data_IF_808025661615
#
_entry.id   IF_808025661615
#
_cell.length_a   1.000
_cell.length_b   1.000
_cell.length_c   1.000
_cell.angle_alpha   90.00
_cell.angle_beta   90.00
_cell.angle_gamma   90.00
#
_symmetry.space_group_name_H-M   'P 1'
#
loop_
_entity.id
_entity.type
_entity.pdbx_description
1 polymer ?
#
# COMPACT_ATOMS: atom_id res chain seq x y z
N UNK A 1 6.32 0.27 15.17
CA UNK A 1 7.56 0.68 15.46
C UNK A 1 8.17 -0.16 16.53
N UNK A 2 7.56 -1.57 16.84
CA UNK A 2 8.47 -2.44 17.41
C UNK A 2 9.92 -2.87 16.88
N UNK A 3 11.08 -2.40 17.29
CA UNK A 3 12.39 -2.75 16.66
C UNK A 3 12.60 -4.24 16.42
N UNK A 4 13.09 -4.10 15.19
CA UNK A 4 13.55 -6.19 14.40
C UNK A 4 12.33 -6.57 14.38
N UNK A 5 11.20 -6.09 14.25
CA UNK A 5 9.88 -6.82 14.09
C UNK A 5 9.43 -6.70 12.59
N UNK A 6 9.10 -7.79 11.86
CA UNK A 6 8.54 -7.27 10.50
C UNK A 6 7.40 -8.26 10.47
N UNK A 7 6.68 -6.41 10.41
CA UNK A 7 4.95 -6.71 10.17
C UNK A 7 4.67 -7.02 8.75
N UNK A 8 3.32 -7.98 8.39
CA UNK A 8 3.37 -8.52 7.24
C UNK A 8 1.63 -8.10 7.44
N UNK A 9 1.11 -7.16 6.32
CA UNK A 9 -0.24 -7.14 6.26
C UNK A 9 -0.53 -7.63 4.64
N UNK A 10 -0.68 -8.49 4.15
CA UNK A 10 -1.33 -8.80 2.63
C UNK A 10 -2.87 -8.50 2.52
N UNK A 11 -2.47 -8.23 0.85
CA UNK A 11 -3.81 -8.30 0.05
C UNK A 11 -4.77 -9.10 0.05
N UNK A 12 -3.86 -9.79 -0.43
CA UNK A 12 -4.60 -11.95 -0.93
C UNK A 12 -3.73 -12.91 -0.41
N UNK A 13 -4.09 -14.07 -0.82
CA UNK A 13 -3.46 -15.28 -0.96
C UNK A 13 -2.14 -15.42 -1.46
N UNK A 14 -1.79 -14.41 -2.64
CA UNK A 14 -0.58 -14.45 -2.83
C UNK A 14 0.19 -13.92 -2.18
N UNK A 15 0.45 -12.64 -1.64
CA UNK A 15 1.17 -11.79 -0.68
C UNK A 15 1.00 -12.72 0.51
N UNK A 16 0.24 -13.55 1.01
CA UNK A 16 -0.22 -14.31 2.21
C UNK A 16 0.52 -15.23 2.44
N UNK A 17 1.03 -16.42 1.54
CA UNK A 17 1.72 -17.02 1.22
C UNK A 17 3.26 -17.08 1.32
N UNK A 18 3.59 -15.75 0.55
CA UNK A 18 4.73 -14.98 0.40
C UNK A 18 4.92 -14.43 1.58
N UNK A 19 4.28 -13.87 2.56
CA UNK A 19 4.26 -13.99 3.56
C UNK A 19 4.90 -14.84 5.20
N UNK A 20 3.78 -15.74 4.56
CA UNK A 20 4.09 -16.64 5.22
C UNK A 20 5.69 -17.37 5.73
N UNK A 21 5.90 -17.30 4.35
CA UNK A 21 7.37 -18.40 3.27
C UNK A 21 8.51 -17.36 4.30
N UNK A 22 8.11 -15.49 4.30
CA UNK A 22 9.31 -15.02 4.73
C UNK A 22 9.28 -14.70 6.19
N UNK A 23 8.10 -15.38 7.19
CA UNK A 23 8.06 -15.45 8.57
C UNK A 23 8.46 -16.59 8.69
N UNK A 24 8.46 -18.06 8.03
CA UNK A 24 9.26 -18.99 8.15
C UNK A 24 11.03 -18.99 8.35
N UNK A 25 11.31 -18.55 7.41
CA UNK A 25 12.66 -18.32 6.67
C UNK A 25 13.57 -17.51 7.55
N UNK A 26 12.75 -16.16 8.49
CA UNK A 26 13.42 -15.63 9.73
C UNK A 26 13.92 -16.06 10.29
N UNK A 27 15.09 -15.55 10.82
CA UNK A 27 15.83 -16.33 12.02
C UNK A 27 16.43 -15.15 13.14
N UNK A 28 16.28 -13.80 12.58
CA UNK A 28 17.26 -12.67 13.35
C UNK A 28 16.29 -12.06 13.82
N UNK A 29 14.30 -12.49 14.23
CA UNK A 29 14.01 -11.88 14.63
C UNK A 29 12.27 -12.31 14.51
N UNK A 30 11.25 -11.52 14.84
CA UNK A 30 9.95 -11.87 15.38
C UNK A 30 9.47 -11.51 14.18
N UNK A 31 8.33 -12.26 13.54
CA UNK A 31 7.45 -12.10 11.94
C UNK A 31 5.90 -11.55 12.52
N UNK A 32 5.67 -10.69 12.31
CA UNK A 32 4.11 -10.60 13.01
C UNK A 32 2.64 -10.17 11.33
N UNK A 33 1.70 -11.16 11.24
CA UNK A 33 1.50 -11.42 10.05
C UNK A 33 -0.59 -10.91 10.34
N UNK A 34 -0.48 -9.55 9.75
CA UNK A 34 -2.13 -9.50 10.21
C UNK A 34 -2.87 -9.57 8.93
N UNK A 35 -3.79 -10.16 9.15
CA UNK A 35 -4.64 -10.80 7.96
C UNK A 35 -5.92 -10.26 8.45
N UNK A 36 -7.13 -9.78 7.37
CA UNK A 36 -8.07 -8.88 7.04
C UNK A 36 -9.21 -10.04 7.27
N UNK A 37 -10.39 -9.97 8.14
CA UNK A 37 -11.40 -10.73 8.06
C UNK A 37 -12.67 -10.82 7.02
N UNK A 38 -12.45 -9.56 6.00
CA UNK A 38 -12.91 -9.66 4.74
C UNK A 38 -12.63 -10.64 4.04
N UNK A 39 -13.18 -10.86 3.36
CA UNK A 39 -12.54 -11.40 1.24
C UNK A 39 -11.96 -10.35 1.08
N UNK A 40 -11.04 -10.42 0.38
CA UNK A 40 -10.72 -9.38 -0.31
C UNK A 40 -9.97 -10.55 -2.09
N UNK A 41 -10.50 -9.38 -3.09
CA UNK A 41 -10.77 -9.68 -4.17
C UNK A 41 -8.57 -10.11 -4.43
N UNK A 42 -8.23 -11.05 -5.49
CA UNK A 42 -7.50 -11.20 -6.11
C UNK A 42 -6.66 -10.23 -6.88
N UNK A 43 -5.41 -9.75 -6.80
CA UNK A 43 -4.91 -9.08 -7.48
C UNK A 43 -3.56 -9.55 -8.55
N UNK A 44 -4.02 -9.19 -9.94
CA UNK A 44 -3.30 -9.98 -11.03
C UNK A 44 -2.04 -9.38 -10.74
N UNK A 45 -0.96 -10.49 -10.74
CA UNK A 45 0.58 -9.94 -10.85
C UNK A 45 1.38 -11.04 -12.09
N UNK A 46 2.00 -10.74 -12.64
CA UNK A 46 3.10 -11.50 -13.43
C UNK A 46 4.11 -11.86 -11.98
N UNK A 47 5.19 -13.04 -13.11
CA UNK A 47 6.14 -13.57 -12.22
C UNK A 47 7.14 -12.58 -11.35
N UNK A 48 7.22 -11.66 -11.99
CA UNK A 48 8.45 -10.80 -10.98
C UNK A 48 7.49 -9.90 -10.58
N UNK A 49 6.51 -9.00 -9.95
CA UNK A 49 5.84 -8.74 -9.45
C UNK A 49 5.41 -10.23 -7.71
N UNK A 50 5.13 -11.25 -8.50
CA UNK A 50 5.30 -12.09 -7.22
C UNK A 50 6.41 -12.42 -6.49
N UNK A 51 7.65 -12.31 -7.37
CA UNK A 51 8.89 -12.49 -6.54
C UNK A 51 9.12 -10.67 -5.72
N UNK A 52 8.92 -9.85 -6.56
CA UNK A 52 8.96 -8.82 -5.73
C UNK A 52 8.07 -8.77 -4.21
N UNK A 53 7.21 -9.36 -3.90
CA UNK A 53 6.57 -9.03 -2.75
C UNK A 53 7.29 -9.52 -1.79
N UNK A 54 8.14 -10.64 -1.90
CA UNK A 54 9.29 -10.85 -0.94
C UNK A 54 10.21 -9.62 -0.01
N UNK A 55 10.40 -8.45 -0.86
CA UNK A 55 10.92 -7.09 -0.88
C UNK A 55 10.36 -6.19 0.46
N UNK A 56 9.26 -6.64 0.57
CA UNK A 56 7.72 -5.48 1.45
C UNK A 56 7.49 -4.76 0.99
N UNK A 57 7.49 -4.01 0.13
CA UNK A 57 6.97 -3.03 -1.22
C UNK A 57 7.28 -3.39 -2.63
N UNK A 58 6.19 -3.33 -3.22
CA UNK A 58 6.62 -3.82 -4.59
C UNK A 58 5.73 -2.67 -5.61
N UNK A 59 5.45 -2.56 -7.52
CA UNK A 59 5.10 -2.01 -8.05
C UNK A 59 3.68 -3.05 -8.31
N UNK A 60 3.06 -2.75 -8.06
CA UNK A 60 1.56 -3.78 -8.14
C UNK A 60 0.85 -3.23 -10.11
N UNK A 61 0.42 -2.16 -9.87
CA UNK A 61 0.07 -1.84 -11.17
C UNK A 61 0.86 -0.15 -11.64
N UNK A 62 1.71 -0.59 -13.08
CA UNK A 62 2.22 1.33 -12.63
C UNK A 62 1.77 1.45 -14.26
N UNK A 63 2.06 2.69 -13.92
CA UNK A 63 1.37 3.73 -15.44
C UNK A 63 2.20 3.72 -16.47
N UNK A 64 1.14 4.29 -17.08
CA UNK A 64 1.10 3.89 -19.04
C UNK A 64 2.48 4.67 -19.16
N UNK A 65 3.45 3.86 -19.33
CA UNK A 65 5.00 4.31 -19.84
C UNK A 65 5.81 4.49 -18.69
N UNK A 66 5.66 3.86 -17.58
CA UNK A 66 6.61 3.66 -16.87
C UNK A 66 6.28 4.80 -15.52
N UNK A 67 6.36 5.95 -16.13
CA UNK A 67 6.00 7.34 -15.70
C UNK A 67 4.92 7.86 -14.76
N UNK A 68 5.11 7.44 -13.81
CA UNK A 68 3.32 8.13 -13.38
C UNK A 68 3.54 9.41 -12.48
N UNK A 69 2.15 10.32 -12.60
CA UNK A 69 1.84 11.70 -12.21
C UNK A 69 1.60 11.62 -10.34
N UNK A 70 1.14 10.52 -10.59
CA UNK A 70 0.45 10.38 -8.78
C UNK A 70 1.24 8.22 -8.17
N UNK A 71 1.36 8.28 -7.09
CA UNK A 71 1.76 7.34 -6.49
C UNK A 71 0.39 7.00 -5.51
N UNK A 72 0.09 5.83 -5.74
CA UNK A 72 -1.30 5.33 -4.10
C UNK A 72 -0.41 4.54 -4.20
N UNK A 73 -0.30 4.38 -2.57
CA UNK A 73 0.67 3.45 -1.69
C UNK A 73 -0.51 2.93 -0.34
N UNK A 74 -0.55 1.42 -0.55
CA UNK A 74 -1.91 0.82 0.29
C UNK A 74 -1.14 -0.32 0.58
N UNK A 75 -1.67 -0.68 1.86
CA UNK A 75 -0.96 -2.68 1.90
C UNK A 75 -2.59 -2.97 2.73
N UNK A 76 -2.35 -4.16 2.95
CA UNK A 76 -3.46 -5.48 3.52
C UNK A 76 -4.79 -4.89 1.95
N UNK A 77 -5.87 -4.90 3.27
CA UNK A 77 -7.16 -5.03 2.73
C UNK A 77 -7.44 -3.21 1.47
N UNK A 78 -6.80 -2.64 2.16
CA UNK A 78 -6.53 -1.20 1.26
C UNK A 78 -6.31 -1.09 -0.07
N UNK A 79 -5.69 -2.25 -1.02
CA UNK A 79 -4.79 -1.84 -1.69
C UNK A 79 -5.73 -2.10 -3.02
N UNK A 80 -7.19 -3.14 -2.68
CA UNK A 80 -7.97 -2.98 -3.69
C UNK A 80 -8.62 -1.39 -3.73
N UNK A 81 -8.75 -0.72 -3.00
CA UNK A 81 -9.49 0.49 -3.00
C UNK A 81 -8.77 1.19 -4.15
N UNK A 82 -7.11 1.06 -3.93
CA UNK A 82 -5.96 2.17 -4.43
C UNK A 82 -6.31 1.56 -6.09
N UNK A 83 -6.09 0.23 -6.27
CA UNK A 83 -6.41 -0.02 -7.71
C UNK A 83 -7.65 0.34 -8.29
N UNK A 84 -8.95 0.38 -7.73
CA UNK A 84 -10.31 1.16 -7.39
C UNK A 84 -9.71 2.51 -8.19
N UNK A 85 -9.55 3.61 -7.33
CA UNK A 85 -9.04 4.36 -7.57
C UNK A 85 -8.23 4.56 -8.68
N UNK A 86 -7.01 3.95 -9.42
CA UNK A 86 -6.05 4.24 -9.94
C UNK A 86 -7.16 4.18 -11.72
N UNK A 87 -7.83 3.15 -11.62
CA UNK A 87 -8.56 2.94 -12.84
C UNK A 87 -9.55 4.50 -12.67
N UNK A 88 -9.87 5.16 -11.72
CA UNK A 88 -10.81 6.63 -12.06
C UNK A 88 -9.53 7.25 -12.47
N UNK A 89 -8.77 7.65 -12.01
CA UNK A 89 -7.30 8.78 -11.98
C UNK A 89 -6.99 8.91 -13.54
N UNK A 90 -6.75 7.12 -14.18
CA UNK A 90 -6.11 6.95 -15.49
C UNK A 90 -7.04 7.31 -16.08
N UNK A 91 -8.93 7.08 -16.04
CA UNK A 91 -9.61 7.75 -17.15
C UNK A 91 -9.92 9.05 -16.75
N UNK A 92 -9.26 9.60 -15.90
CA UNK A 92 -9.09 11.14 -16.06
C UNK A 92 -8.36 11.46 -16.32
N UNK A 93 -6.92 11.27 -17.27
CA UNK A 93 -5.74 11.58 -17.95
C UNK A 93 -4.43 11.71 -16.60
N UNK A 94 -4.77 11.14 -15.73
CA UNK A 94 -3.83 11.26 -14.45
C UNK A 94 -2.99 10.01 -14.42
N UNK A 95 -1.79 9.47 -14.66
CA UNK A 95 -0.91 8.04 -15.00
C UNK A 95 -0.67 8.12 -13.23
N UNK A 96 -0.98 6.60 -13.16
CA UNK A 96 -1.50 6.58 -11.50
C UNK A 96 -0.30 5.10 -11.84
N UNK A 97 0.49 4.60 -11.04
CA UNK A 97 1.15 3.96 -9.81
C UNK A 97 0.55 3.69 -8.82
N UNK A 98 0.22 2.25 -8.58
CA UNK A 98 -0.31 1.69 -7.50
C UNK A 98 0.93 1.01 -6.59
N UNK A 99 1.47 0.69 -5.76
CA UNK A 99 2.12 0.40 -4.67
C UNK A 99 2.06 -0.54 -3.76
N UNK A 100 1.96 -2.12 -3.68
CA UNK A 100 1.35 -2.64 -2.59
C UNK A 100 2.44 -2.33 -1.45
N UNK A 101 2.14 -2.30 -0.41
CA UNK A 101 3.63 -2.32 0.72
C UNK A 101 2.78 -3.12 1.91
N UNK A 102 3.42 -4.68 1.62
CA UNK A 102 2.70 -5.51 2.45
C UNK A 102 3.67 -5.72 4.09
N UNK A 103 4.78 -5.02 3.48
CA UNK A 103 5.56 -4.91 4.89
C UNK A 103 7.06 -3.54 4.59
N UNK A 104 6.62 -2.88 5.63
CA UNK A 104 7.51 -1.34 5.42
C UNK A 104 8.40 -1.64 6.01
N UNK A 105 8.86 -2.43 6.88
CA UNK A 105 10.09 -3.03 7.77
C UNK A 105 11.39 -3.60 6.42
N UNK A 106 10.60 -4.44 6.12
CA UNK A 106 11.66 -5.32 4.88
C UNK A 106 11.72 -4.44 3.58
N UNK A 107 11.22 -3.69 3.13
CA UNK A 107 11.18 -2.96 2.12
C UNK A 107 12.00 -1.49 2.44
N UNK A 108 11.82 -0.89 3.65
CA UNK A 108 12.97 0.55 4.38
C UNK A 108 14.56 -0.85 4.25
N UNK A 109 14.28 -2.23 4.40
CA UNK A 109 15.91 -2.23 4.30
C UNK A 109 16.48 -2.93 2.69
N UNK A 110 15.68 -2.39 2.16
CA UNK A 110 16.01 -2.78 0.46
C UNK A 110 16.79 -1.77 0.06
N UNK A 111 17.70 -1.86 -1.00
CA UNK A 111 19.01 -0.93 -1.96
C UNK A 111 18.11 0.00 -2.07
N UNK A 112 18.47 1.53 -1.64
CA UNK A 112 18.39 2.66 -2.25
C UNK A 112 17.90 2.63 -3.96
N UNK A 113 18.47 2.45 -4.68
CA UNK A 113 17.82 1.80 -6.01
C UNK A 113 16.43 0.99 -6.12
N UNK A 114 16.50 0.55 -5.63
CA UNK A 114 15.41 -0.94 -5.12
C UNK A 114 14.19 0.28 -5.00
N UNK A 115 14.55 1.04 -3.91
CA UNK A 115 13.36 2.08 -3.42
C UNK A 115 12.67 2.88 -4.19
N UNK A 116 13.58 3.50 -4.72
CA UNK A 116 13.91 4.58 -5.51
C UNK A 116 12.89 3.87 -7.06
N UNK A 117 13.18 2.77 -7.21
CA UNK A 117 12.56 2.13 -8.27
C UNK A 117 10.56 2.00 -8.43
N UNK A 118 10.27 1.57 -6.94
CA UNK A 118 9.51 1.69 -6.42
C UNK A 118 8.53 3.17 -6.40
N UNK A 119 9.28 3.97 -5.27
CA UNK A 119 8.97 5.12 -4.77
C UNK A 119 9.65 6.00 -5.58
N UNK A 120 9.75 6.29 -6.53
CA UNK A 120 10.81 7.55 -7.04
C UNK A 120 10.63 9.02 -6.73
N UNK A 121 11.61 8.92 -6.16
CA UNK A 121 11.94 10.71 -5.30
C UNK A 121 10.99 12.02 -6.31
N UNK A 122 11.04 12.02 -7.68
CA UNK A 122 10.74 12.70 -8.60
C UNK A 122 9.62 13.21 -8.45
N UNK A 123 8.89 11.90 -7.72
CA UNK A 123 7.02 11.86 -7.95
C UNK A 123 7.07 11.98 -6.60
N UNK A 124 6.80 13.47 -6.37
CA UNK A 124 6.04 13.65 -5.02
C UNK A 124 4.17 13.54 -4.84
N UNK A 125 3.64 13.83 -5.68
CA UNK A 125 2.56 13.33 -5.53
C UNK A 125 2.08 12.31 -4.76
N UNK A 126 1.78 11.71 -3.82
CA UNK A 126 1.72 10.14 -3.35
C UNK A 126 0.73 10.18 -2.45
N UNK A 127 -0.52 9.25 -2.38
CA UNK A 127 -1.53 9.47 -1.41
C UNK A 127 -0.91 8.16 -1.01
N UNK A 128 -1.14 7.64 0.44
CA UNK A 128 -1.11 6.64 1.46
C UNK A 128 -3.07 6.43 1.76
N UNK A 129 -3.20 5.21 1.77
CA UNK A 129 -4.39 4.67 2.03
C UNK A 129 -3.94 3.03 2.94
N UNK A 130 -4.44 3.50 4.13
CA UNK A 130 -4.38 2.24 5.44
C UNK A 130 -5.68 2.55 6.47
N UNK A 131 -6.15 1.95 6.93
CA UNK A 131 -7.04 1.87 8.06
C UNK A 131 -6.62 1.51 9.71
N UNK A 132 -5.18 2.50 9.45
CA UNK A 132 -4.57 2.88 10.46
C UNK A 132 -4.04 4.71 10.47
N UNK A 133 -3.66 5.16 11.75
CA UNK A 133 -2.92 6.34 12.03
C UNK A 133 -1.86 6.72 10.77
N UNK A 134 -2.62 8.08 10.72
CA UNK A 134 -2.30 8.61 9.11
C UNK A 134 -0.66 8.99 9.10
N UNK A 135 0.05 9.37 11.01
CA UNK A 135 1.27 9.59 10.83
C UNK A 135 2.48 8.77 10.70
N UNK A 136 2.23 7.54 10.44
CA UNK A 136 2.84 6.48 10.23
C UNK A 136 3.47 6.88 8.74
N UNK A 137 2.76 6.77 7.42
CA UNK A 137 2.89 6.92 6.18
C UNK A 137 3.24 8.13 5.53
N UNK A 138 3.94 9.31 6.91
CA UNK A 138 4.69 10.42 6.40
C UNK A 138 5.47 10.17 5.61
N UNK A 139 6.41 9.33 6.56
CA UNK A 139 7.76 9.12 6.05
C UNK A 139 8.03 8.66 4.59
N UNK A 140 6.65 8.14 3.67
CA UNK A 140 6.55 7.76 2.59
C UNK A 140 6.47 8.29 1.45
N UNK A 141 4.68 9.29 2.20
CA UNK A 141 4.41 10.32 1.31
C UNK A 141 4.99 11.97 1.58
N UNK A 142 5.68 11.73 1.96
CA UNK A 142 6.27 13.23 2.23
C UNK A 142 5.30 14.36 2.91
N UNK A 143 5.83 15.64 2.69
CA UNK A 143 4.94 16.84 3.27
C UNK A 143 4.35 17.22 2.11
N UNK A 144 4.53 17.09 0.67
CA UNK A 144 3.64 17.30 -0.45
C UNK A 144 2.75 16.22 -0.72
N UNK A 145 2.95 15.05 -0.19
CA UNK A 145 1.92 13.75 0.17
C UNK A 145 0.43 14.03 0.79
N UNK A 146 -0.38 12.98 0.90
CA UNK A 146 -1.89 12.97 1.59
C UNK A 146 -1.50 11.51 1.74
N UNK A 147 -2.68 11.47 3.26
CA UNK A 147 -2.32 10.24 3.55
C UNK A 147 -4.25 9.67 4.09
N UNK A 148 -4.72 9.19 3.72
CA UNK A 148 -5.94 8.31 3.82
C UNK A 148 -5.85 7.20 5.53
N UNK A 149 -6.41 7.46 6.33
CA UNK A 149 -5.89 6.97 7.88
C UNK A 149 -7.49 7.11 8.63
N UNK A 150 -7.33 6.41 9.89
CA UNK A 150 -7.95 7.00 11.22
C UNK A 150 -7.33 7.20 12.20
N UNK A 151 -7.39 8.49 12.68
CA UNK A 151 -6.42 9.23 13.20
C UNK A 151 -7.31 9.68 15.05
N UNK A 152 -8.39 8.64 15.00
CA UNK A 152 -9.56 8.22 16.19
C UNK A 152 -9.17 6.94 16.72
N UNK A 153 -9.48 6.71 17.71
CA UNK A 153 -10.57 5.13 18.31
C UNK A 153 -11.31 4.58 17.30
N UNK A 154 -10.89 3.35 16.97
CA UNK A 154 -12.32 2.57 15.78
C UNK A 154 -13.60 2.45 16.36
N UNK A 155 -13.93 1.70 15.56
CA UNK A 155 -15.02 1.48 15.63
C UNK A 155 -15.61 0.14 15.62
N UNK A 156 -16.99 -0.81 16.18
CA UNK A 156 -17.00 -2.36 15.62
C UNK A 156 -17.97 -2.24 14.67
N UNK A 157 -17.76 -2.66 13.83
CA UNK A 157 -19.17 -2.69 12.71
C UNK A 157 -18.44 -4.03 11.55
N UNK A 158 -19.31 -4.46 10.67
CA UNK A 158 -18.83 -4.91 9.41
C UNK A 158 -18.22 -3.90 8.41
N UNK A 159 -16.95 -4.18 7.84
CA UNK A 159 -15.88 -3.11 7.11
C UNK A 159 -16.96 -2.40 6.08
N UNK A 160 -17.42 -3.31 5.33
CA UNK A 160 -18.57 -2.11 4.07
C UNK A 160 -18.90 -1.00 5.28
N UNK A 161 -19.25 -1.21 6.36
CA UNK A 161 -19.80 0.09 7.00
C UNK A 161 -19.03 1.21 7.44
N UNK A 162 -17.97 0.46 7.78
CA UNK A 162 -16.89 1.32 8.36
C UNK A 162 -16.41 1.84 7.66
N UNK A 163 -15.69 1.61 6.46
CA UNK A 163 -14.86 2.26 5.51
C UNK A 163 -15.65 3.07 5.18
N UNK A 164 -16.63 3.81 4.63
CA UNK A 164 -17.39 4.70 4.22
C UNK A 164 -17.33 5.52 5.50
N UNK A 165 -17.65 5.21 6.98
CA UNK A 165 -17.66 6.31 7.96
C UNK A 165 -16.69 6.27 8.43
N UNK A 166 -15.47 5.57 8.36
CA UNK A 166 -13.72 6.54 8.32
C UNK A 166 -13.20 7.42 7.20
N UNK A 167 -14.19 7.24 6.14
CA UNK A 167 -13.77 7.91 4.61
C UNK A 167 -12.66 6.95 3.93
N UNK A 168 -12.15 5.79 4.52
CA UNK A 168 -11.45 4.73 3.83
C UNK A 168 -12.28 3.92 2.77
N UNK A 169 -12.47 5.68 1.41
CA UNK A 169 -13.07 4.59 0.06
C UNK A 169 -11.83 5.19 -1.00
N UNK A 170 -12.27 4.79 -2.07
CA UNK A 170 -11.44 5.10 -3.40
C UNK A 170 -11.77 6.49 -3.99
N UNK A 171 -12.85 6.75 -3.89
CA UNK A 171 -13.53 7.75 -3.74
C UNK A 171 -12.60 9.53 -3.29
N UNK A 172 -12.34 9.15 -1.91
CA UNK A 172 -11.38 9.57 -1.14
C UNK A 172 -10.09 9.58 -1.66
N UNK A 173 -9.59 8.44 -2.12
CA UNK A 173 -8.34 8.20 -2.74
C UNK A 173 -7.78 9.24 -4.08
N UNK A 174 -9.21 9.35 -5.03
CA UNK A 174 -9.28 9.92 -6.06
C UNK A 174 -8.85 11.45 -5.77
N UNK A 175 -9.98 11.58 -4.53
CA UNK A 175 -9.91 12.86 -4.47
C UNK A 175 -9.02 13.98 -3.65
N UNK A 176 -8.04 13.12 -3.05
CA UNK A 176 -6.94 13.21 -2.16
C UNK A 176 -6.01 13.51 -3.45
N UNK A 177 -5.65 12.39 -4.57
CA UNK A 177 -4.69 12.82 -5.53
C UNK A 177 -4.41 13.80 -6.30
N UNK A 178 -5.81 14.45 -6.63
CA UNK A 178 -6.24 15.15 -7.31
C UNK A 178 -6.39 16.36 -7.05
N UNK A 179 -6.02 16.85 -5.50
CA UNK A 179 -6.19 17.65 -4.57
C UNK A 179 -4.30 17.92 -4.61
N UNK A 180 -3.50 17.14 -4.60
CA UNK A 180 -2.12 17.52 -4.79
C UNK A 180 -1.56 18.23 -5.79
N UNK A 181 -2.55 18.83 -6.89
CA UNK A 181 -2.07 19.64 -8.05
C UNK A 181 -1.76 19.48 -9.57
#
# INVERSE_FOLDING_TARGET
YIPNNDVWRPCDAVESAVSWRAAIERKDGPSCLIFSRQNLAHQPRDAEQVANISRGGYVLADAEGGNPDVILIATGSEVGLATQAKATLDAAGLKTRVVSMPSTDVYDRQSAEYRESVLPNAVRKRVAIEAGVTGFWRQYVGLDGAVIGIDTFGASAPADVLYPYFGITAEKVVEAAKSLG
#
